data_IF_116104124059
#
_entry.id   IF_116104124059
#
_cell.length_a   1.000
_cell.length_b   1.000
_cell.length_c   1.000
_cell.angle_alpha   90.00
_cell.angle_beta   90.00
_cell.angle_gamma   90.00
#
_symmetry.space_group_name_H-M   'P 1'
#
loop_
_entity.id
_entity.type
_entity.pdbx_description
1 polymer ?
#
# COMPACT_ATOMS: atom_id res chain seq x y z
N UNK A 1 -11.67 12.98 -24.34
CA UNK A 1 -11.10 11.21 -24.12
C UNK A 1 -10.24 11.06 -23.57
N UNK A 2 -9.54 11.31 -22.52
CA UNK A 2 -8.75 10.72 -21.45
C UNK A 2 -8.60 9.90 -20.51
N UNK A 3 -8.19 8.68 -20.73
CA UNK A 3 -8.51 7.38 -20.56
C UNK A 3 -7.56 7.43 -19.57
N UNK A 4 -7.90 7.30 -17.94
CA UNK A 4 -7.45 7.28 -16.71
C UNK A 4 -7.59 6.16 -16.50
N UNK A 5 -6.83 5.13 -16.73
CA UNK A 5 -6.08 3.91 -16.50
C UNK A 5 -6.43 3.32 -15.16
N UNK A 6 -7.56 3.29 -14.41
CA UNK A 6 -7.98 2.38 -13.70
C UNK A 6 -7.69 1.22 -13.30
N UNK A 7 -6.37 1.13 -12.52
CA UNK A 7 -5.67 0.15 -12.33
C UNK A 7 -6.26 -0.27 -11.04
N UNK A 8 -6.84 -1.42 -10.99
CA UNK A 8 -7.58 -2.22 -10.44
C UNK A 8 -6.26 -2.75 -8.79
N UNK A 9 -6.38 -1.84 -7.70
CA UNK A 9 -6.23 -2.30 -6.41
C UNK A 9 -6.59 -3.15 -5.79
N UNK A 10 -6.44 -4.89 -5.91
CA UNK A 10 -6.99 -5.36 -5.24
C UNK A 10 -5.89 -5.51 -3.94
N UNK A 11 -7.00 -5.43 -2.69
CA UNK A 11 -6.07 -4.98 -1.50
C UNK A 11 -6.66 -6.60 -0.88
N UNK A 12 -5.24 -7.52 -1.29
CA UNK A 12 -5.14 -8.45 -0.20
C UNK A 12 -4.95 -8.77 0.90
N UNK A 13 -5.96 -8.89 1.70
CA UNK A 13 -6.57 -9.55 3.22
C UNK A 13 -5.86 -10.85 4.07
N UNK A 14 -4.83 -10.65 4.75
CA UNK A 14 -4.66 -11.77 5.40
C UNK A 14 -5.31 -11.44 6.89
N UNK A 15 -6.13 -11.94 7.55
CA UNK A 15 -6.35 -11.86 8.84
C UNK A 15 -5.54 -13.23 9.25
N UNK A 16 -4.42 -13.05 9.82
CA UNK A 16 -3.31 -13.28 10.99
C UNK A 16 -4.40 -14.05 12.11
N UNK A 17 -5.11 -15.47 12.04
CA UNK A 17 -5.81 -16.25 13.25
C UNK A 17 -6.34 -17.19 12.76
N UNK A 18 -5.81 -18.26 12.68
CA UNK A 18 -6.55 -19.76 13.14
C UNK A 18 -6.29 -20.45 11.90
N UNK A 19 -5.77 -21.96 11.68
CA UNK A 19 -5.76 -22.77 10.89
C UNK A 19 -4.69 -22.69 9.95
N UNK A 20 -3.63 -23.88 10.37
CA UNK A 20 -2.59 -23.92 9.14
C UNK A 20 -3.09 -24.83 7.74
N UNK A 21 -3.12 -24.50 7.14
CA UNK A 21 -2.71 -24.68 5.69
C UNK A 21 -1.78 -24.69 5.15
N UNK A 22 -1.24 -25.84 5.11
CA UNK A 22 -0.21 -25.73 4.26
C UNK A 22 -0.57 -25.89 2.82
N UNK A 23 0.19 -24.46 1.87
CA UNK A 23 0.01 -24.93 0.88
C UNK A 23 1.51 -25.25 0.48
N UNK A 24 1.43 -26.41 -0.14
CA UNK A 24 2.22 -27.42 -0.68
C UNK A 24 2.81 -26.57 -2.05
N UNK A 25 4.40 -26.27 -2.41
CA UNK A 25 5.20 -25.53 -3.55
C UNK A 25 3.93 -24.59 -4.05
N UNK A 26 3.75 -23.41 -4.05
CA UNK A 26 3.06 -22.49 -4.47
C UNK A 26 4.64 -22.34 -5.69
N UNK A 27 4.10 -22.68 -7.13
CA UNK A 27 5.02 -22.32 -8.47
C UNK A 27 3.99 -20.81 -8.42
N UNK A 28 4.84 -19.96 -8.52
CA UNK A 28 3.79 -18.92 -9.14
C UNK A 28 4.96 -18.85 -10.19
N UNK A 29 3.43 -18.13 -11.22
CA UNK A 29 4.19 -17.15 -12.82
C UNK A 29 3.70 -16.00 -12.73
N UNK A 30 4.83 -14.66 -12.77
CA UNK A 30 4.46 -13.57 -13.06
C UNK A 30 4.89 -12.83 -14.36
N UNK A 31 4.01 -12.19 -14.85
CA UNK A 31 4.00 -11.72 -16.64
C UNK A 31 4.02 -10.64 -16.17
N UNK A 32 5.22 -9.40 -16.77
CA UNK A 32 5.81 -8.23 -16.73
C UNK A 32 6.77 -7.85 -17.75
N UNK A 33 6.84 -6.56 -17.92
CA UNK A 33 8.67 -6.00 -18.80
C UNK A 33 9.03 -5.69 -16.86
N UNK A 34 10.06 -6.96 -16.78
CA UNK A 34 10.97 -6.50 -15.39
C UNK A 34 11.99 -6.20 -15.62
N UNK A 35 12.81 -5.85 -16.94
CA UNK A 35 14.05 -5.07 -17.35
C UNK A 35 13.61 -3.71 -18.23
N UNK A 36 12.48 -3.32 -18.28
CA UNK A 36 12.19 -2.00 -19.57
C UNK A 36 12.44 -2.14 -20.68
N UNK A 37 12.21 -3.15 -21.10
CA UNK A 37 12.86 -2.89 -22.64
C UNK A 37 11.71 -3.20 -23.69
N UNK A 38 10.26 -2.66 -22.90
CA UNK A 38 9.43 -3.13 -23.66
C UNK A 38 8.58 -3.93 -23.90
N UNK A 39 9.11 -4.97 -23.92
CA UNK A 39 9.04 -6.77 -24.07
C UNK A 39 8.13 -7.00 -22.57
N UNK A 40 7.40 -8.14 -23.25
CA UNK A 40 6.84 -8.81 -22.06
C UNK A 40 7.66 -10.15 -21.49
N UNK A 41 8.08 -10.08 -20.29
CA UNK A 41 8.78 -11.57 -19.76
C UNK A 41 8.15 -12.14 -18.86
N UNK A 42 8.64 -13.61 -18.58
CA UNK A 42 7.29 -14.39 -17.90
C UNK A 42 8.22 -14.53 -16.96
N UNK A 43 8.02 -14.73 -15.30
CA UNK A 43 9.08 -15.22 -14.02
C UNK A 43 7.93 -16.31 -13.63
N UNK A 44 8.89 -17.50 -13.47
CA UNK A 44 8.50 -18.51 -12.74
C UNK A 44 9.47 -18.55 -11.20
N UNK A 45 8.43 -18.53 -10.49
CA UNK A 45 8.93 -18.13 -8.96
C UNK A 45 8.52 -19.50 -7.90
N UNK A 46 9.98 -20.30 -7.69
CA UNK A 46 9.38 -21.69 -6.69
C UNK A 46 9.68 -21.66 -4.94
N UNK A 47 8.47 -21.14 -4.78
CA UNK A 47 8.27 -21.28 -3.25
C UNK A 47 9.29 -21.82 -2.54
N UNK A 48 9.44 -23.48 -2.43
CA UNK A 48 10.29 -24.15 -2.05
C UNK A 48 11.82 -24.14 -2.19
N UNK A 49 12.00 -23.30 -2.58
CA UNK A 49 13.44 -23.00 -3.06
C UNK A 49 13.89 -21.52 -3.20
N UNK A 50 12.68 -20.89 -3.16
CA UNK A 50 13.19 -19.31 -3.24
C UNK A 50 13.59 -18.89 -4.83
N UNK A 51 13.44 -19.40 -6.03
CA UNK A 51 14.11 -19.68 -6.98
C UNK A 51 13.00 -18.47 -7.81
N UNK A 52 13.69 -17.67 -8.37
CA UNK A 52 12.94 -16.61 -9.28
C UNK A 52 13.62 -16.85 -10.34
N UNK A 53 13.13 -17.42 -11.87
CA UNK A 53 13.07 -17.55 -12.83
C UNK A 53 12.83 -16.77 -14.07
N UNK A 54 13.51 -15.57 -14.56
CA UNK A 54 12.82 -14.83 -15.19
C UNK A 54 13.23 -14.82 -16.64
N UNK A 55 12.31 -15.86 -17.45
CA UNK A 55 12.44 -15.99 -19.29
C UNK A 55 12.46 -14.24 -19.95
N UNK A 56 13.00 -13.71 -20.54
CA UNK A 56 12.48 -12.72 -21.04
C UNK A 56 12.35 -12.51 -22.30
N UNK A 57 11.08 -11.74 -22.69
CA UNK A 57 10.87 -11.56 -24.03
C UNK A 57 11.97 -10.93 -25.12
N UNK A 58 12.80 -10.87 -24.83
CA UNK A 58 14.08 -10.60 -26.03
C UNK A 58 14.54 -11.44 -26.59
N UNK A 59 14.76 -13.03 -25.52
CA UNK A 59 15.56 -13.99 -24.78
C UNK A 59 16.25 -13.88 -24.15
N UNK A 60 17.03 -15.23 -23.51
CA UNK A 60 17.83 -15.15 -22.57
C UNK A 60 16.81 -15.18 -21.23
N UNK A 61 17.59 -15.56 -20.12
CA UNK A 61 16.91 -15.98 -18.77
C UNK A 61 18.08 -14.95 -17.35
N UNK A 62 17.43 -14.46 -16.63
CA UNK A 62 17.86 -14.13 -15.34
C UNK A 62 17.76 -14.96 -14.50
N UNK A 63 18.26 -15.11 -13.25
CA UNK A 63 17.81 -16.08 -12.31
C UNK A 63 18.53 -15.44 -10.79
N UNK A 64 17.26 -15.05 -9.70
CA UNK A 64 17.21 -14.44 -8.35
C UNK A 64 16.87 -15.44 -7.59
N UNK A 65 17.27 -15.55 -6.18
CA UNK A 65 17.48 -16.09 -4.97
C UNK A 65 16.61 -15.43 -3.84
N UNK A 66 16.05 -15.41 -3.38
CA UNK A 66 15.24 -14.50 -2.27
C UNK A 66 14.67 -15.42 -0.74
N UNK A 67 14.91 -15.64 0.38
CA UNK A 67 14.46 -16.24 1.58
C UNK A 67 13.26 -17.10 1.14
N UNK A 68 12.84 -18.58 1.27
CA UNK A 68 11.84 -18.89 1.85
C UNK A 68 10.61 -18.49 2.78
N UNK A 69 9.47 -19.10 2.94
CA UNK A 69 8.73 -18.75 3.58
C UNK A 69 7.82 -17.62 3.45
N UNK A 70 8.08 -16.75 2.17
CA UNK A 70 6.95 -15.54 1.91
C UNK A 70 5.67 -15.17 2.36
N UNK A 71 5.10 -14.38 2.66
CA UNK A 71 3.64 -13.87 2.68
C UNK A 71 3.15 -13.68 1.24
N UNK A 72 3.37 -12.86 0.73
CA UNK A 72 3.43 -12.50 -0.68
C UNK A 72 4.56 -12.15 -1.51
N UNK A 73 4.57 -12.32 -2.96
CA UNK A 73 5.43 -11.56 -3.88
C UNK A 73 4.27 -11.31 -4.62
N UNK A 74 4.77 -9.81 -5.53
CA UNK A 74 4.17 -8.99 -6.19
C UNK A 74 5.06 -8.30 -7.53
N UNK A 75 4.37 -7.98 -8.62
CA UNK A 75 5.31 -7.40 -9.38
C UNK A 75 4.70 -5.80 -9.21
N UNK A 76 5.89 -5.03 -8.97
CA UNK A 76 5.57 -3.87 -8.75
C UNK A 76 6.29 -2.72 -9.16
N UNK A 77 6.17 -1.54 -9.71
CA UNK A 77 7.16 -0.35 -10.60
C UNK A 77 7.18 0.09 -9.01
N UNK A 78 7.87 -0.09 -8.35
CA UNK A 78 8.70 0.52 -6.80
C UNK A 78 9.69 1.82 -6.94
N UNK A 79 10.49 1.45 -7.78
CA UNK A 79 11.40 2.76 -8.26
C UNK A 79 11.13 3.77 -8.99
N UNK A 80 10.07 3.98 -9.66
CA UNK A 80 9.96 5.08 -10.64
C UNK A 80 10.57 4.77 -11.89
N UNK A 81 11.28 4.09 -12.64
CA UNK A 81 12.05 3.78 -13.13
C UNK A 81 11.05 2.22 -14.68
N UNK A 82 11.06 2.76 -15.47
CA UNK A 82 10.53 1.35 -16.33
C UNK A 82 11.45 0.03 -16.01
N UNK A 83 10.78 -1.33 -15.84
CA UNK A 83 11.28 -2.27 -15.73
C UNK A 83 10.00 -2.91 -14.20
N UNK A 84 9.03 -3.71 -14.26
CA UNK A 84 8.59 -3.90 -12.72
C UNK A 84 9.68 -4.62 -11.81
N UNK A 85 9.63 -4.46 -10.84
CA UNK A 85 10.45 -4.82 -9.50
C UNK A 85 9.22 -6.16 -8.92
N UNK A 86 10.27 -7.32 -8.65
CA UNK A 86 9.60 -8.40 -6.96
C UNK A 86 9.94 -7.51 -5.95
N UNK A 87 8.24 -7.17 -5.13
CA UNK A 87 8.52 -7.39 -3.46
C UNK A 87 8.06 -8.34 -3.18
N UNK A 88 8.81 -8.98 -2.52
CA UNK A 88 8.88 -10.08 -1.93
C UNK A 88 8.46 -9.31 0.03
N UNK A 89 7.90 -10.46 1.02
CA UNK A 89 7.34 -10.02 2.44
C UNK A 89 7.43 -10.98 3.17
N UNK A 90 7.47 -11.22 4.18
CA UNK A 90 7.72 -12.26 5.08
C UNK A 90 6.83 -11.65 6.03
N UNK A 91 6.52 -12.80 7.29
CA UNK A 91 6.21 -12.27 8.60
C UNK A 91 7.01 -11.82 9.35
N UNK A 92 8.09 -11.91 9.14
CA UNK A 92 8.96 -10.95 9.97
C UNK A 92 9.33 -9.26 9.28
N UNK A 93 10.64 -9.21 10.00
CA UNK A 93 10.59 -7.54 9.52
C UNK A 93 11.58 -6.95 7.97
N UNK A 94 11.62 -8.00 7.40
CA UNK A 94 12.20 -7.91 6.23
C UNK A 94 11.24 -7.74 5.15
N UNK A 95 11.61 -7.10 4.08
CA UNK A 95 11.12 -6.94 2.34
C UNK A 95 12.18 -7.07 1.56
N UNK A 96 12.24 -7.83 0.50
CA UNK A 96 12.92 -7.99 -0.68
C UNK A 96 12.24 -7.64 -1.64
N UNK A 97 13.02 -6.57 -2.58
CA UNK A 97 12.92 -6.40 -3.91
C UNK A 97 13.73 -6.07 -4.67
N UNK A 98 13.60 -7.47 -5.97
CA UNK A 98 14.41 -7.51 -6.88
C UNK A 98 14.17 -6.78 -8.03
N UNK A 99 15.20 -5.93 -8.60
CA UNK A 99 15.06 -5.18 -9.53
C UNK A 99 15.78 -6.12 -10.86
N UNK A 100 15.23 -6.18 -11.79
CA UNK A 100 16.01 -7.17 -13.06
C UNK A 100 16.87 -6.51 -13.80
N UNK A 101 16.23 -5.20 -13.95
CA UNK A 101 17.05 -4.15 -14.83
C UNK A 101 18.18 -3.59 -14.46
N UNK A 102 18.69 -3.80 -13.12
CA UNK A 102 20.17 -3.39 -12.29
C UNK A 102 20.44 -5.07 -11.92
N UNK A 103 20.16 -5.44 -12.17
CA UNK A 103 20.31 -6.95 -11.50
C UNK A 103 20.91 -6.85 -9.81
N UNK A 104 19.97 -6.47 -9.19
CA UNK A 104 20.30 -5.73 -7.77
C UNK A 104 18.95 -6.77 -6.87
N UNK A 105 19.25 -6.99 -5.43
CA UNK A 105 18.33 -7.24 -4.57
C UNK A 105 18.89 -6.25 -3.68
N UNK A 106 17.78 -5.69 -3.11
CA UNK A 106 17.50 -4.86 -2.02
C UNK A 106 16.56 -5.40 -0.97
N UNK A 107 17.26 -4.95 0.45
CA UNK A 107 17.01 -5.56 1.49
C UNK A 107 16.12 -4.07 2.35
N UNK A 108 15.19 -4.47 2.65
CA UNK A 108 14.44 -3.21 3.72
C UNK A 108 13.94 -3.71 5.14
N UNK A 109 14.43 -3.12 6.15
CA UNK A 109 13.51 -3.28 7.23
C UNK A 109 12.21 -2.65 7.47
N UNK A 110 11.34 -3.68 7.43
CA UNK A 110 10.06 -2.93 7.76
C UNK A 110 9.61 -4.03 9.15
N UNK A 111 9.56 -3.89 10.21
CA UNK A 111 8.89 -4.35 11.58
C UNK A 111 7.88 -5.08 11.01
N UNK A 112 7.49 -6.28 11.52
CA UNK A 112 6.45 -6.57 12.52
C UNK A 112 6.37 -7.73 13.21
N UNK A 113 5.95 -7.24 14.24
CA UNK A 113 5.41 -8.40 15.28
C UNK A 113 4.22 -8.59 15.84
N UNK A 114 2.79 -8.70 15.16
CA UNK A 114 1.51 -8.77 15.54
C UNK A 114 0.72 -9.51 14.60
N UNK A 115 -0.50 -9.86 14.77
CA UNK A 115 -1.35 -10.45 14.12
C UNK A 115 -1.91 -9.04 13.55
N UNK A 116 -1.99 -9.62 12.31
CA UNK A 116 -3.08 -8.25 11.49
C UNK A 116 -2.15 -7.15 10.84
N UNK A 117 -1.75 -7.35 9.42
CA UNK A 117 -1.42 -6.11 8.89
C UNK A 117 -1.91 -6.37 7.49
N UNK A 118 -2.26 -5.34 6.64
CA UNK A 118 -2.64 -5.24 5.20
C UNK A 118 -1.76 -4.30 4.42
N UNK A 119 -0.72 -4.76 3.46
CA UNK A 119 -0.42 -4.24 2.26
C UNK A 119 -0.85 -3.34 1.14
N UNK A 120 -0.13 -2.20 1.05
CA UNK A 120 -0.82 -1.75 -0.24
C UNK A 120 0.40 -1.47 -0.88
N UNK A 121 -0.06 -1.16 -2.05
CA UNK A 121 1.43 -0.54 -3.35
C UNK A 121 0.95 0.33 -3.57
N UNK A 122 1.62 1.91 -3.66
CA UNK A 122 0.77 3.19 -4.27
C UNK A 122 1.72 4.35 -3.96
N UNK A 123 1.63 4.98 -4.94
CA UNK A 123 2.32 6.32 -5.03
C UNK A 123 1.82 7.21 -3.55
N UNK A 124 2.46 7.49 -2.82
CA UNK A 124 2.90 8.26 -1.65
C UNK A 124 2.89 9.77 -1.40
N UNK A 125 4.19 10.35 -2.36
CA UNK A 125 5.21 11.17 -1.98
C UNK A 125 5.08 11.78 -2.94
N UNK A 126 4.45 12.15 -3.98
CA UNK A 126 4.12 12.42 -4.94
C UNK A 126 5.23 12.16 -6.46
N UNK A 127 6.22 11.10 -6.09
CA UNK A 127 7.29 10.73 -6.94
C UNK A 127 6.89 9.51 -7.73
N UNK A 128 7.37 9.37 -9.09
CA UNK A 128 7.09 8.27 -10.17
C UNK A 128 7.33 7.24 -8.78
N UNK A 129 6.78 5.72 -9.14
CA UNK A 129 7.37 4.55 -7.69
C UNK A 129 6.39 4.66 -6.73
N UNK A 130 5.82 3.26 -7.17
CA UNK A 130 4.86 3.04 -5.60
C UNK A 130 5.55 2.46 -4.46
N UNK A 131 5.71 2.66 -3.59
CA UNK A 131 5.82 2.76 -2.28
C UNK A 131 5.17 1.33 -1.77
N UNK A 132 5.98 0.65 -0.97
CA UNK A 132 4.92 -0.50 -0.50
C UNK A 132 4.82 -0.24 1.11
N UNK A 133 3.15 -0.21 1.80
CA UNK A 133 3.23 0.64 2.61
C UNK A 133 2.32 -1.07 3.60
N UNK A 134 2.49 -1.03 4.46
CA UNK A 134 2.28 -1.73 5.47
C UNK A 134 1.56 -1.30 6.66
N UNK A 135 0.21 -1.58 6.68
CA UNK A 135 -0.79 -1.03 8.08
C UNK A 135 -1.17 -2.14 9.18
N UNK A 136 -0.08 -1.91 10.22
CA UNK A 136 -0.52 -3.20 11.34
C UNK A 136 -1.75 -2.81 12.57
N UNK A 137 -2.29 -3.73 13.17
CA UNK A 137 -3.16 -3.89 14.06
C UNK A 137 -2.71 -2.99 15.29
N UNK A 138 -1.82 -2.42 15.48
CA UNK A 138 -0.72 -1.81 16.35
C UNK A 138 -1.05 0.03 16.16
N UNK A 139 -1.19 0.23 15.05
CA UNK A 139 -1.52 1.65 14.54
C UNK A 139 -0.19 2.06 13.94
N UNK A 140 0.73 1.02 14.08
CA UNK A 140 2.06 0.89 13.35
C UNK A 140 2.23 1.31 11.45
N UNK A 141 2.90 2.50 11.13
CA UNK A 141 2.23 2.31 9.70
C UNK A 141 3.79 2.70 8.79
N UNK A 142 4.05 1.67 8.23
CA UNK A 142 5.48 1.06 7.57
C UNK A 142 5.41 2.03 5.98
N UNK A 143 5.98 2.81 5.36
CA UNK A 143 6.32 2.87 4.21
C UNK A 143 7.74 2.95 3.54
N UNK A 144 7.64 1.84 2.52
CA UNK A 144 9.36 1.68 2.16
C UNK A 144 8.86 2.77 0.75
N UNK A 145 10.34 3.38 0.31
CA UNK A 145 10.51 4.01 -0.74
C UNK A 145 11.85 3.63 -1.19
N UNK A 146 11.51 2.42 -2.48
CA UNK A 146 12.59 2.20 -2.70
C UNK A 146 13.68 2.81 -4.01
N UNK A 147 12.61 4.26 -4.43
CA UNK A 147 13.34 4.63 -5.34
C UNK A 147 14.56 5.90 -4.32
N UNK A 148 14.17 6.19 -3.30
CA UNK A 148 14.64 7.04 -2.23
C UNK A 148 15.70 5.97 -1.21
N UNK A 149 15.53 4.54 -1.55
CA UNK A 149 16.23 3.94 -0.20
C UNK A 149 15.87 4.12 1.29
N UNK A 150 14.66 4.49 1.44
CA UNK A 150 13.76 4.95 3.06
C UNK A 150 12.73 3.88 3.32
N UNK A 151 13.54 3.71 3.96
CA UNK A 151 11.84 3.19 5.16
C UNK A 151 11.33 4.36 6.22
N UNK A 152 10.10 4.83 6.19
CA UNK A 152 9.67 5.75 6.87
C UNK A 152 8.44 4.94 8.17
N UNK A 153 8.16 5.48 9.53
CA UNK A 153 7.45 4.57 10.56
C UNK A 153 6.66 5.72 10.70
N UNK A 154 5.16 5.91 10.47
CA UNK A 154 3.99 7.20 11.20
C UNK A 154 3.36 6.03 12.11
N UNK A 155 2.78 6.44 12.86
CA UNK A 155 1.85 5.94 13.83
C UNK A 155 0.21 6.69 14.20
N UNK A 156 -0.47 6.26 14.22
CA UNK A 156 -1.95 6.46 14.43
C UNK A 156 -2.26 5.74 15.40
N UNK A 157 -3.65 6.19 16.26
CA UNK A 157 -4.04 4.79 17.04
C UNK A 157 -4.51 3.47 16.50
N UNK A 158 -4.50 2.74 17.64
CA UNK A 158 -4.72 1.17 17.59
C UNK A 158 -5.83 0.66 16.52
N UNK A 159 -5.69 -0.03 15.78
CA UNK A 159 -6.65 -0.40 14.63
C UNK A 159 -6.90 -1.42 15.17
N UNK A 160 -8.20 -2.04 16.28
CA UNK A 160 -8.95 -3.07 16.68
C UNK A 160 -9.83 -2.67 18.08
N UNK A 161 -10.38 -3.52 18.67
CA UNK A 161 -11.00 -3.55 19.52
C UNK A 161 -11.18 -2.15 20.91
N UNK A 162 -11.90 -1.75 21.07
CA UNK A 162 -12.09 -0.98 21.76
C UNK A 162 -12.35 0.70 21.40
N UNK A 163 -12.49 1.08 20.12
CA UNK A 163 -13.01 2.41 19.43
C UNK A 163 -12.05 2.60 18.22
N UNK A 164 -11.10 1.51 17.69
CA UNK A 164 -10.25 1.33 16.75
C UNK A 164 -10.75 2.08 15.50
N UNK A 165 -10.07 2.62 14.28
CA UNK A 165 -10.40 2.85 13.19
C UNK A 165 -11.45 1.83 12.39
N UNK A 166 -12.61 2.39 11.99
CA UNK A 166 -13.46 1.36 11.18
C UNK A 166 -13.25 1.41 9.74
N UNK A 167 -12.38 2.54 9.46
CA UNK A 167 -12.59 2.66 7.80
C UNK A 167 -11.26 3.07 7.72
N UNK A 168 -9.95 2.60 6.81
CA UNK A 168 -9.02 3.03 6.19
C UNK A 168 -8.96 3.30 4.41
N UNK A 169 -8.84 4.40 3.90
CA UNK A 169 -8.69 4.40 2.65
C UNK A 169 -7.68 5.24 2.32
N UNK A 170 -6.75 4.76 0.99
CA UNK A 170 -5.72 5.30 0.62
C UNK A 170 -6.15 6.16 -0.72
N UNK A 171 -5.80 7.38 -1.16
CA UNK A 171 -6.43 8.28 -2.09
C UNK A 171 -5.44 9.40 -2.12
N UNK A 172 -5.36 10.28 -3.15
CA UNK A 172 -5.39 11.95 -2.91
C UNK A 172 -6.69 12.36 -2.28
N UNK A 173 -5.92 13.19 -0.89
CA UNK A 173 -7.17 14.04 -0.28
C UNK A 173 -6.80 15.35 -0.32
N UNK A 174 -5.72 16.01 -0.98
CA UNK A 174 -4.91 17.04 -0.58
C UNK A 174 -4.58 18.13 -1.74
N UNK A 175 -4.95 17.09 -3.19
CA UNK A 175 -4.88 18.04 -3.96
C UNK A 175 -3.36 18.58 -5.07
N UNK A 176 -2.39 17.45 -3.86
CA UNK A 176 -1.29 17.15 -4.55
C UNK A 176 -0.60 16.13 -5.10
N UNK A 177 -0.03 15.66 -6.03
CA UNK A 177 0.78 14.53 -6.33
C UNK A 177 1.11 13.79 -5.20
N UNK A 178 1.15 12.55 -5.33
CA UNK A 178 0.93 11.28 -4.02
C UNK A 178 -0.43 11.04 -3.08
N UNK A 179 -0.59 9.63 -3.37
CA UNK A 179 -2.02 9.32 -1.90
C UNK A 179 -1.20 9.59 -0.66
N UNK A 180 -2.57 9.78 0.59
CA UNK A 180 -2.44 9.60 1.53
C UNK A 180 -3.00 8.64 2.24
N UNK A 181 -2.74 8.42 3.40
CA UNK A 181 -3.61 7.23 4.12
C UNK A 181 -4.83 7.65 4.80
N UNK A 182 -5.78 7.90 4.98
CA UNK A 182 -6.93 7.96 5.88
C UNK A 182 -7.37 6.84 6.63
N UNK A 183 -7.31 7.51 7.85
CA UNK A 183 -8.03 6.46 9.02
C UNK A 183 -9.26 7.09 10.17
N UNK A 184 -10.13 6.51 9.69
CA UNK A 184 -11.63 7.38 10.16
C UNK A 184 -12.21 5.97 11.58
N UNK A 185 -12.06 6.91 12.82
CA UNK A 185 -12.50 6.08 13.41
C UNK A 185 -14.03 6.49 14.05
N UNK A 186 -14.65 5.67 14.62
CA UNK A 186 -15.97 5.90 15.09
C UNK A 186 -16.40 6.79 16.41
N UNK A 187 -15.12 7.26 16.86
CA UNK A 187 -15.52 8.17 17.80
C UNK A 187 -15.48 9.45 16.95
N UNK A 188 -15.29 10.05 16.04
CA UNK A 188 -15.30 11.59 15.35
C UNK A 188 -13.90 11.69 14.92
N UNK A 189 -12.91 11.08 15.41
CA UNK A 189 -11.71 11.43 14.89
C UNK A 189 -10.89 10.72 13.57
N UNK A 190 -10.38 11.62 12.66
CA UNK A 190 -9.46 10.72 11.49
C UNK A 190 -8.09 10.94 11.44
N UNK A 191 -7.52 10.25 11.12
CA UNK A 191 -5.68 10.50 11.20
C UNK A 191 -5.47 10.46 9.79
N UNK A 192 -4.55 11.38 8.73
CA UNK A 192 -4.26 11.03 7.81
C UNK A 192 -2.59 10.94 8.01
N UNK A 193 -2.06 10.36 7.45
CA UNK A 193 -0.48 9.78 7.13
C UNK A 193 -0.22 10.48 5.72
N UNK A 194 0.51 11.85 5.66
CA UNK A 194 0.61 12.03 4.22
C UNK A 194 2.76 11.60 4.67
N UNK A 195 3.20 10.85 3.57
CA UNK A 195 4.30 10.67 3.20
C UNK A 195 5.43 11.81 2.85
N UNK A 196 4.89 12.38 1.70
CA UNK A 196 5.25 13.42 0.88
C UNK A 196 5.47 14.46 1.94
N UNK A 197 4.94 15.13 3.16
CA UNK A 197 4.89 15.83 3.96
C UNK A 197 5.97 15.09 5.27
N UNK A 198 6.06 13.68 5.41
CA UNK A 198 5.98 12.81 6.80
C UNK A 198 5.62 13.08 7.53
N UNK A 199 4.33 13.17 7.69
CA UNK A 199 3.31 13.87 8.98
C UNK A 199 2.18 12.78 8.84
N UNK A 200 1.79 13.11 10.41
CA UNK A 200 0.32 12.46 10.45
C UNK A 200 -0.29 13.67 10.71
N UNK A 201 -1.34 13.71 10.73
CA UNK A 201 -2.59 15.14 11.40
C UNK A 201 -4.11 14.38 11.56
N UNK A 202 -4.08 15.19 12.57
CA UNK A 202 -5.83 14.42 13.33
C UNK A 202 -6.80 15.66 12.80
N UNK A 203 -8.08 14.69 12.44
CA UNK A 203 -9.12 15.99 12.25
C UNK A 203 -10.37 15.35 13.30
N UNK A 204 -11.48 16.06 13.62
CA UNK A 204 -12.41 15.64 13.87
C UNK A 204 -13.98 16.31 13.56
N UNK A 205 -14.62 15.53 13.64
CA UNK A 205 -16.38 15.31 13.16
C UNK A 205 -16.97 15.15 13.76
N UNK A 206 -18.15 14.96 14.15
CA UNK A 206 -19.55 14.39 14.50
C UNK A 206 -20.25 13.54 13.29
N UNK A 207 -20.12 12.41 13.91
CA UNK A 207 -20.57 11.05 12.97
C UNK A 207 -21.26 9.98 13.91
N UNK A 208 -22.11 9.52 13.30
CA UNK A 208 -22.82 8.22 14.09
C UNK A 208 -22.34 6.84 14.27
N UNK A 209 -20.67 6.81 14.07
CA UNK A 209 -20.53 6.02 13.37
C UNK A 209 -20.27 5.04 12.05
N UNK A 210 -21.28 5.76 11.43
CA UNK A 210 -21.05 4.95 9.77
C UNK A 210 -19.98 5.49 9.16
N UNK A 211 -19.82 4.61 7.98
CA UNK A 211 -19.03 4.89 6.87
C UNK A 211 -18.81 5.79 6.25
N UNK A 212 -17.98 6.49 6.07
CA UNK A 212 -17.99 7.81 5.04
C UNK A 212 -17.62 7.66 3.71
N UNK A 213 -17.98 8.22 2.85
CA UNK A 213 -17.71 8.02 1.34
C UNK A 213 -17.04 9.50 0.77
N UNK A 214 -16.35 9.31 0.05
CA UNK A 214 -15.14 10.06 -1.03
C UNK A 214 -15.58 9.87 -1.76
N UNK A 215 -15.58 11.54 -1.92
CA UNK A 215 -16.10 12.30 -3.28
C UNK A 215 -15.31 13.82 -3.46
N UNK A 216 -14.89 14.43 -4.69
CA UNK A 216 -14.26 15.72 -4.98
C UNK A 216 -15.86 16.31 -4.44
N UNK A 217 -16.24 17.54 -3.89
CA UNK A 217 -17.62 18.07 -3.72
C UNK A 217 -17.11 19.43 -3.65
N UNK A 218 -16.18 20.02 -3.99
CA UNK A 218 -15.83 21.54 -3.89
C UNK A 218 -15.06 22.32 -5.13
N UNK A 219 -14.88 20.95 -5.84
CA UNK A 219 -14.21 21.33 -7.52
C UNK A 219 -12.80 21.44 -7.57
N UNK A 220 -12.43 21.33 -6.20
CA UNK A 220 -10.76 21.73 -5.93
C UNK A 220 -9.91 20.04 -5.84
N UNK A 221 -9.05 20.05 -6.56
CA UNK A 221 -8.14 18.27 -6.33
C UNK A 221 -7.98 17.95 -4.83
N UNK A 222 -8.29 16.92 -4.87
CA UNK A 222 -8.20 15.98 -3.55
C UNK A 222 -9.69 15.24 -3.28
N UNK A 223 -9.51 14.87 -2.74
CA UNK A 223 -10.85 13.42 -2.30
C UNK A 223 -11.51 14.12 -1.06
N UNK A 224 -12.76 14.74 -0.81
CA UNK A 224 -12.94 14.87 0.65
C UNK A 224 -13.95 13.64 1.12
N UNK A 225 -13.64 13.14 2.17
CA UNK A 225 -13.88 12.17 2.92
C UNK A 225 -15.47 12.63 3.84
N UNK A 226 -16.75 12.37 3.29
CA UNK A 226 -17.77 12.85 3.72
C UNK A 226 -18.50 12.06 5.16
N UNK A 227 -18.87 12.40 6.10
CA UNK A 227 -19.29 12.03 7.48
C UNK A 227 -21.13 12.34 7.39
N UNK A 228 -21.85 11.82 6.89
CA UNK A 228 -23.30 12.26 6.82
C UNK A 228 -24.06 11.32 8.25
N UNK A 229 -24.99 12.22 8.99
CA UNK A 229 -25.74 12.08 9.95
C UNK A 229 -27.01 11.62 9.51
N UNK A 230 -27.88 10.38 9.76
CA UNK A 230 -29.30 9.72 9.21
C UNK A 230 -30.11 11.05 9.18
N UNK A 231 -29.97 12.11 9.91
CA UNK A 231 -30.91 13.56 9.95
C UNK A 231 -30.12 14.55 10.50
N UNK A 232 -28.83 15.05 10.47
CA UNK A 232 -27.86 16.10 10.63
C UNK A 232 -26.63 16.66 9.88
N UNK A 233 -25.94 17.44 10.01
CA UNK A 233 -24.65 17.87 9.33
C UNK A 233 -23.58 17.06 8.59
N UNK A 234 -23.33 17.24 7.66
CA UNK A 234 -22.56 16.60 6.76
C UNK A 234 -21.23 17.09 7.27
N UNK A 235 -20.30 16.25 7.45
CA UNK A 235 -18.89 16.88 7.73
C UNK A 235 -18.24 16.08 6.97
N UNK A 236 -17.10 17.85 6.30
CA UNK A 236 -16.03 17.14 4.89
C UNK A 236 -14.75 17.62 6.06
N UNK A 237 -14.06 16.49 5.71
CA UNK A 237 -12.89 16.54 5.70
C UNK A 237 -11.78 16.33 4.57
N UNK A 238 -10.90 17.58 4.50
CA UNK A 238 -9.96 17.56 3.67
C UNK A 238 -8.66 17.70 4.50
N UNK A 239 -7.02 17.70 3.97
CA UNK A 239 -6.05 17.83 4.48
C UNK A 239 -5.79 19.37 5.25
N UNK A 240 -6.28 20.09 5.01
CA UNK A 240 -6.46 21.50 5.91
C UNK A 240 -7.59 21.92 6.89
N UNK A 241 -8.56 21.61 6.82
CA UNK A 241 -9.76 21.73 7.81
C UNK A 241 -10.68 20.61 7.85
N UNK A 242 -10.87 20.31 9.12
CA UNK A 242 -12.98 19.58 9.05
C UNK A 242 -13.70 20.90 9.04
N UNK A 243 -14.69 20.56 8.06
CA UNK A 243 -15.85 22.11 8.09
C UNK A 243 -17.02 21.28 7.81
N UNK A 244 -18.11 21.76 8.74
CA UNK A 244 -19.07 21.54 8.93
C UNK A 244 -20.23 22.10 8.01
N UNK A 245 -20.94 21.37 7.41
CA UNK A 245 -21.85 21.52 6.22
C UNK A 245 -23.52 21.69 6.98
N UNK A 246 -24.03 22.47 7.27
CA UNK A 246 -25.05 22.69 7.62
C UNK A 246 -26.34 22.35 6.84
#
# INVERSE_FOLDING_TARGET
>A
MSSISERFLAGLLFAAGLLGLSVTSQAATIVADFNGDGKIDTATITAASGAISIARGGGGTTSYSVPVNWLTISAVEANGVAGYEFVVTYAGTTVWIVDDRIRATRLYLATPAGAGRVIYFSEMNGVTGNEVTFINNDGTVWVIDDRARKTRLYNVPAIGSGGGPRYVKIAEFNGAVGNEIMFSYVDGTSYVVDDRLHATRAYFYFTNGGAPTYANVDGVAGLEAIFAYTFGPVWIVDRTRSILYR
#
